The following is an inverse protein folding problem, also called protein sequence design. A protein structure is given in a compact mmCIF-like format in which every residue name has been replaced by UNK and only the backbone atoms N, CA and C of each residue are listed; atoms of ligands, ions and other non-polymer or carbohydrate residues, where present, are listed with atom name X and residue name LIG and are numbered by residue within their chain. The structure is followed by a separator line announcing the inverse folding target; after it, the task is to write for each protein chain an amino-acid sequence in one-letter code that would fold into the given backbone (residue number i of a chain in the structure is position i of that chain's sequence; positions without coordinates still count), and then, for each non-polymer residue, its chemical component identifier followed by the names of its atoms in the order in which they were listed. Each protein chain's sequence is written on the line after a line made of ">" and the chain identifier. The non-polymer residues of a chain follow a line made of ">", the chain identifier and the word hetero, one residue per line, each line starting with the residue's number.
data_IF_170389811320
#
_entry.id   IF_170389811320
#
_cell.length_a   1.000
_cell.length_b   1.000
_cell.length_c   1.000
_cell.angle_alpha   90.00
_cell.angle_beta   90.00
_cell.angle_gamma   90.00
#
_symmetry.space_group_name_H-M   'P 1'
#
loop_
_entity.id
_entity.type
_entity.pdbx_description
1 polymer ?
#
# COMPACT_ATOMS: atom_id res chain seq x y z
N UNK A 1 22.09 -17.34 -31.89
CA UNK A 1 21.63 -18.59 -31.51
C UNK A 1 21.56 -18.33 -33.45
N UNK A 2 21.35 -17.49 -33.97
CA UNK A 2 20.97 -17.47 -35.77
C UNK A 2 22.05 -17.82 -36.28
N UNK A 3 23.53 -17.05 -35.61
CA UNK A 3 24.54 -17.16 -36.40
C UNK A 3 24.96 -19.07 -36.62
N UNK A 4 24.64 -19.00 -35.49
CA UNK A 4 24.97 -21.03 -35.51
C UNK A 4 24.32 -21.72 -36.63
N UNK A 5 22.93 -21.55 -36.30
CA UNK A 5 21.85 -21.87 -37.43
C UNK A 5 22.41 -22.09 -39.06
N UNK A 6 22.74 -20.53 -39.49
CA UNK A 6 23.21 -20.09 -40.74
C UNK A 6 24.52 -21.06 -40.83
N UNK A 7 25.49 -21.08 -39.89
CA UNK A 7 26.71 -21.65 -40.41
C UNK A 7 26.34 -22.96 -40.71
N UNK A 8 25.78 -24.00 -39.42
CA UNK A 8 25.20 -25.24 -40.01
C UNK A 8 24.48 -25.83 -41.40
N UNK A 9 23.61 -24.55 -41.86
CA UNK A 9 22.71 -24.82 -43.05
C UNK A 9 24.03 -24.55 -44.02
N UNK A 10 24.99 -23.63 -44.02
CA UNK A 10 26.30 -23.25 -44.84
C UNK A 10 27.02 -24.74 -44.83
N UNK A 11 27.62 -25.17 -43.54
CA UNK A 11 28.38 -25.95 -43.74
C UNK A 11 27.94 -27.48 -44.14
N UNK A 12 26.73 -27.73 -43.33
CA UNK A 12 26.31 -28.83 -43.64
C UNK A 12 27.31 -30.23 -42.91
N UNK A 13 27.67 -30.11 -41.61
CA UNK A 13 28.53 -30.76 -41.07
C UNK A 13 27.74 -32.61 -41.25
N UNK A 14 28.73 -33.07 -41.49
CA UNK A 14 28.19 -35.10 -41.70
C UNK A 14 28.11 -35.75 -40.45
N UNK A 15 29.13 -34.72 -39.38
CA UNK A 15 28.82 -35.64 -37.89
C UNK A 15 29.84 -34.41 -37.28
N UNK A 16 29.28 -34.12 -36.06
CA UNK A 16 28.29 -34.59 -35.15
C UNK A 16 26.81 -34.25 -35.19
N UNK A 17 26.04 -35.60 -34.74
CA UNK A 17 25.04 -35.17 -34.89
C UNK A 17 23.79 -34.40 -33.93
N UNK A 18 24.73 -33.39 -33.04
CA UNK A 18 24.28 -32.60 -32.20
C UNK A 18 25.93 -31.46 -31.74
N UNK A 19 25.43 -30.26 -31.89
CA UNK A 19 26.51 -29.40 -31.52
C UNK A 19 25.79 -29.49 -29.87
N UNK A 20 27.12 -28.65 -29.14
CA UNK A 20 27.02 -27.50 -28.03
C UNK A 20 27.60 -26.71 -28.37
N UNK A 21 27.01 -25.46 -27.92
CA UNK A 21 27.74 -23.81 -27.73
C UNK A 21 27.81 -23.86 -26.29
N UNK A 22 28.40 -24.02 -25.35
CA UNK A 22 29.09 -23.11 -24.13
C UNK A 22 29.75 -22.18 -24.23
N UNK A 23 30.07 -21.12 -23.68
CA UNK A 23 31.04 -20.42 -22.86
C UNK A 23 32.20 -21.47 -22.52
N UNK A 24 33.23 -20.17 -22.23
CA UNK A 24 34.51 -20.76 -21.83
C UNK A 24 34.72 -20.91 -20.28
N UNK A 25 33.44 -20.37 -19.63
CA UNK A 25 33.69 -20.10 -18.71
C UNK A 25 33.89 -21.51 -17.33
N UNK A 26 34.52 -21.83 -16.46
CA UNK A 26 34.29 -22.89 -15.59
C UNK A 26 33.87 -22.56 -14.19
N UNK A 27 32.75 -21.93 -14.01
CA UNK A 27 32.26 -21.34 -12.78
C UNK A 27 31.61 -22.31 -11.98
N UNK A 28 32.11 -21.78 -10.65
CA UNK A 28 31.42 -23.09 -10.09
C UNK A 28 29.93 -21.94 -9.17
N UNK A 29 29.61 -23.40 -8.87
CA UNK A 29 28.00 -23.06 -8.22
C UNK A 29 28.51 -21.79 -7.27
N UNK A 30 29.13 -21.93 -6.40
CA UNK A 30 29.88 -20.73 -5.45
C UNK A 30 29.79 -19.68 -6.17
N UNK A 31 30.60 -19.22 -7.14
CA UNK A 31 30.81 -18.26 -7.89
C UNK A 31 29.90 -17.62 -8.15
N UNK A 32 28.89 -18.32 -9.30
CA UNK A 32 27.69 -17.84 -9.69
C UNK A 32 26.69 -17.19 -8.85
N UNK A 33 26.46 -17.80 -7.83
CA UNK A 33 25.55 -17.61 -6.76
C UNK A 33 25.94 -16.18 -5.63
N UNK A 34 27.36 -16.05 -5.96
CA UNK A 34 28.22 -14.83 -5.23
C UNK A 34 28.16 -13.84 -5.67
N UNK A 35 28.36 -14.43 -7.30
CA UNK A 35 28.23 -13.16 -8.59
C UNK A 35 26.50 -12.59 -8.41
N UNK A 36 25.52 -13.48 -8.10
CA UNK A 36 24.00 -13.28 -8.13
C UNK A 36 24.09 -12.70 -7.12
N UNK A 37 24.33 -12.73 -6.11
CA UNK A 37 24.32 -12.23 -4.23
C UNK A 37 24.74 -10.91 -4.80
N UNK A 38 25.61 -10.78 -4.90
CA UNK A 38 26.20 -8.90 -5.21
C UNK A 38 25.80 -8.21 -5.47
N UNK A 39 25.31 -8.65 -7.24
CA UNK A 39 24.24 -7.82 -8.43
C UNK A 39 23.08 -7.13 -7.93
N UNK A 40 21.92 -8.95 -7.18
CA UNK A 40 21.02 -8.82 -6.90
C UNK A 40 20.41 -8.29 -5.27
N UNK A 41 21.30 -8.39 -4.62
CA UNK A 41 20.86 -8.93 -3.30
C UNK A 41 22.13 -8.03 -2.62
N UNK A 42 22.36 -8.74 -1.25
CA UNK A 42 23.50 -8.40 0.30
C UNK A 42 24.38 -9.06 -0.48
N UNK A 43 25.43 -9.50 -1.24
CA UNK A 43 26.41 -10.16 -1.38
C UNK A 43 26.61 -10.79 -0.65
N UNK A 44 26.11 -11.40 0.58
CA UNK A 44 26.06 -12.95 1.38
C UNK A 44 25.86 -13.84 0.50
N UNK A 45 26.17 -14.55 0.89
CA UNK A 45 26.42 -16.23 0.75
C UNK A 45 26.28 -17.14 1.62
N UNK A 46 25.61 -18.25 2.04
CA UNK A 46 25.91 -18.89 3.05
C UNK A 46 26.48 -20.30 2.17
N UNK A 47 27.37 -21.75 2.66
CA UNK A 47 27.90 -22.41 2.39
C UNK A 47 26.54 -23.58 2.89
N UNK A 48 25.89 -24.31 2.06
CA UNK A 48 25.23 -25.62 3.20
C UNK A 48 25.43 -26.55 2.38
N UNK A 49 26.06 -27.61 3.47
CA UNK A 49 26.19 -28.87 3.26
C UNK A 49 24.92 -29.92 2.00
N UNK A 50 25.44 -30.93 1.75
CA UNK A 50 24.48 -31.71 1.10
C UNK A 50 23.18 -32.68 1.63
N UNK A 51 23.82 -32.73 3.18
CA UNK A 51 22.98 -33.49 4.38
C UNK A 51 22.01 -32.48 4.67
N UNK A 52 22.69 -31.17 4.76
CA UNK A 52 21.72 -30.05 5.68
C UNK A 52 20.34 -29.59 4.20
N UNK A 53 21.34 -29.81 3.23
CA UNK A 53 20.10 -29.54 1.93
C UNK A 53 19.27 -30.65 1.93
N UNK A 54 18.96 -31.58 2.04
CA UNK A 54 17.98 -32.08 2.14
C UNK A 54 16.86 -32.20 3.28
N UNK A 55 17.07 -31.36 4.25
CA UNK A 55 16.41 -30.93 5.29
C UNK A 55 15.56 -29.70 5.00
N UNK A 56 15.61 -29.08 3.79
CA UNK A 56 15.32 -27.59 3.12
C UNK A 56 14.22 -28.27 2.64
N UNK A 57 12.68 -27.95 3.37
CA UNK A 57 11.48 -28.40 2.94
C UNK A 57 11.14 -28.08 1.26
N UNK A 58 11.66 -26.78 1.19
CA UNK A 58 11.06 -26.33 -0.56
C UNK A 58 11.89 -26.38 -1.35
N UNK A 59 12.93 -27.01 -1.24
CA UNK A 59 14.10 -28.02 -2.23
C UNK A 59 13.38 -29.70 -2.68
N UNK A 60 12.93 -29.43 -4.06
CA UNK A 60 12.61 -30.91 -4.68
C UNK A 60 13.72 -32.01 -4.60
N UNK A 61 13.39 -33.11 -4.68
CA UNK A 61 14.43 -34.16 -4.75
C UNK A 61 15.31 -34.10 -6.53
N UNK A 62 14.33 -33.66 -7.59
CA UNK A 62 15.26 -33.64 -8.73
C UNK A 62 15.98 -32.26 -9.01
N UNK A 63 15.47 -30.99 -7.88
CA UNK A 63 16.36 -29.98 -7.85
C UNK A 63 17.56 -30.31 -7.23
N UNK A 64 17.13 -31.22 -5.90
CA UNK A 64 18.90 -31.46 -5.63
C UNK A 64 19.70 -31.77 -6.26
N UNK A 65 19.18 -32.92 -7.10
CA UNK A 65 19.81 -33.72 -7.83
C UNK A 65 20.39 -33.38 -9.22
N UNK A 66 19.85 -32.18 -9.40
CA UNK A 66 20.36 -31.20 -10.78
C UNK A 66 21.49 -30.38 -9.99
N UNK A 67 21.24 -29.86 -8.84
CA UNK A 67 22.57 -29.03 -8.17
C UNK A 67 23.70 -29.56 -8.03
N UNK A 68 23.52 -30.75 -7.84
CA UNK A 68 25.05 -32.11 -7.63
C UNK A 68 25.58 -32.28 -8.85
N UNK A 69 25.29 -31.75 -10.37
CA UNK A 69 25.40 -32.67 -11.15
C UNK A 69 27.19 -31.66 -11.69
N UNK A 70 28.10 -31.94 -11.81
CA UNK A 70 29.25 -31.51 -12.14
C UNK A 70 29.55 -32.20 -13.67
N UNK A 71 29.16 -31.23 -14.20
CA UNK A 71 29.36 -31.55 -16.22
C UNK A 71 30.59 -30.60 -16.94
N UNK A 72 31.51 -31.11 -17.29
CA UNK A 72 32.44 -30.06 -18.23
C UNK A 72 32.05 -30.39 -19.52
N UNK A 73 31.49 -29.01 -20.48
CA UNK A 73 31.46 -29.63 -21.84
C UNK A 73 32.23 -28.73 -22.82
N UNK A 74 33.13 -28.86 -23.58
CA UNK A 74 33.64 -28.77 -25.09
C UNK A 74 32.65 -28.32 -26.25
N UNK A 75 32.76 -27.11 -26.33
CA UNK A 75 32.31 -27.00 -27.61
C UNK A 75 32.99 -26.57 -28.70
N UNK A 76 33.86 -27.23 -29.26
CA UNK A 76 35.18 -27.72 -30.03
C UNK A 76 34.37 -27.20 -31.78
N UNK A 77 33.68 -27.93 -31.80
CA UNK A 77 33.34 -27.82 -33.71
C UNK A 77 32.58 -26.17 -33.24
N UNK A 78 32.01 -25.78 -32.56
CA UNK A 78 31.25 -24.38 -32.67
C UNK A 78 32.67 -23.34 -33.21
N UNK A 79 33.53 -23.20 -31.75
CA UNK A 79 34.58 -22.10 -31.73
C UNK A 79 35.61 -22.51 -32.92
N UNK A 80 35.70 -23.48 -33.37
CA UNK A 80 36.73 -23.81 -33.82
C UNK A 80 36.53 -23.68 -35.77
N UNK A 81 35.31 -24.13 -35.94
CA UNK A 81 34.50 -24.31 -37.18
C UNK A 81 33.84 -22.67 -37.89
N UNK A 82 33.06 -22.03 -36.95
CA UNK A 82 31.90 -21.33 -36.99
C UNK A 82 32.34 -19.70 -36.38
N UNK A 83 32.07 -18.72 -37.32
CA UNK A 83 32.48 -17.68 -37.01
C UNK A 83 31.51 -16.80 -36.46
N UNK A 84 31.06 -16.95 -34.97
CA UNK A 84 30.00 -16.81 -34.10
C UNK A 84 30.85 -14.93 -33.30
N UNK A 85 29.95 -14.14 -33.48
CA UNK A 85 30.23 -13.37 -32.59
C UNK A 85 29.40 -13.50 -30.88
N UNK A 86 30.39 -14.39 -29.69
CA UNK A 86 30.18 -14.30 -28.57
C UNK A 86 29.48 -13.03 -27.80
N UNK A 87 28.57 -13.12 -26.95
CA UNK A 87 27.54 -12.13 -26.54
C UNK A 87 28.48 -12.18 -25.03
N UNK A 88 28.65 -13.04 -24.59
CA UNK A 88 29.33 -13.25 -22.95
C UNK A 88 30.02 -14.57 -23.51
N UNK A 89 31.42 -14.65 -24.64
CA UNK A 89 32.25 -15.90 -24.13
C UNK A 89 33.09 -16.20 -22.63
N UNK A 90 33.11 -15.05 -21.96
CA UNK A 90 33.70 -15.46 -20.32
C UNK A 90 33.01 -16.18 -19.57
N UNK A 91 31.24 -16.02 -19.52
CA UNK A 91 30.30 -16.98 -19.44
C UNK A 91 29.85 -15.91 -18.24
N UNK A 92 28.93 -16.48 -17.68
CA UNK A 92 27.34 -15.40 -17.00
C UNK A 92 28.42 -14.76 -15.59
N UNK A 93 29.71 -15.12 -14.92
CA UNK A 93 29.93 -14.44 -13.41
C UNK A 93 30.87 -13.42 -14.15
N UNK A 94 31.33 -13.13 -15.78
CA UNK A 94 32.34 -11.66 -15.76
C UNK A 94 30.99 -10.96 -16.43
N UNK A 95 30.13 -11.52 -16.63
CA UNK A 95 28.82 -10.69 -17.87
C UNK A 95 27.80 -10.03 -17.34
N UNK A 96 27.93 -10.75 -15.65
CA UNK A 96 26.49 -10.62 -14.71
C UNK A 96 25.84 -9.21 -14.47
N UNK A 97 26.99 -8.45 -14.65
CA UNK A 97 26.26 -6.98 -14.56
C UNK A 97 25.07 -6.53 -15.90
N UNK A 98 25.68 -6.51 -17.48
CA UNK A 98 24.82 -6.67 -18.11
C UNK A 98 23.35 -7.88 -18.54
N UNK A 99 23.85 -8.89 -17.93
CA UNK A 99 22.47 -9.80 -17.90
C UNK A 99 21.77 -9.49 -16.73
N UNK A 100 22.23 -9.09 -15.79
CA UNK A 100 21.13 -8.40 -14.94
C UNK A 100 20.20 -7.29 -15.30
N UNK A 101 20.69 -6.16 -16.10
CA UNK A 101 20.61 -5.06 -16.78
C UNK A 101 19.70 -5.66 -17.66
N UNK A 102 19.72 -6.37 -18.80
CA UNK A 102 19.01 -7.13 -19.39
C UNK A 102 17.94 -7.93 -18.86
N UNK A 103 18.19 -8.43 -17.66
CA UNK A 103 16.89 -9.42 -16.80
C UNK A 103 15.80 -7.71 -16.18
N UNK A 104 16.71 -6.98 -15.52
CA UNK A 104 15.47 -6.21 -14.89
C UNK A 104 14.83 -4.99 -16.03
N UNK A 105 15.21 -5.04 -17.25
CA UNK A 105 14.25 -4.82 -18.88
C UNK A 105 13.32 -5.04 -18.61
N UNK A 106 13.55 -6.10 -19.25
CA UNK A 106 12.74 -7.24 -19.50
C UNK A 106 11.50 -7.97 -19.01
N UNK A 107 12.03 -7.41 -17.06
CA UNK A 107 10.82 -7.61 -16.42
C UNK A 107 10.19 -6.65 -15.82
N UNK A 108 10.45 -5.60 -16.10
CA UNK A 108 9.88 -4.01 -15.89
C UNK A 108 10.46 -3.85 -13.91
N UNK A 109 11.64 -4.51 -13.64
CA UNK A 109 12.38 -4.35 -12.11
C UNK A 109 12.89 -2.91 -12.31
N UNK A 110 12.85 -2.10 -12.89
CA UNK A 110 13.19 -0.86 -13.18
C UNK A 110 12.97 -0.09 -11.25
N UNK A 111 14.26 0.18 -10.76
CA UNK A 111 14.29 0.97 -9.84
C UNK A 111 13.57 2.28 -9.42
N UNK A 112 12.49 2.47 -8.71
CA UNK A 112 11.67 3.72 -8.65
C UNK A 112 12.51 4.54 -7.67
N UNK A 113 12.26 5.91 -8.04
CA UNK A 113 13.35 6.99 -7.58
C UNK A 113 12.72 8.19 -7.42
N UNK A 114 11.87 8.72 -5.93
CA UNK A 114 11.09 9.96 -6.15
C UNK A 114 11.89 10.69 -4.83
N UNK A 115 11.54 12.00 -5.40
CA UNK A 115 12.29 12.97 -3.98
C UNK A 115 10.52 13.87 -3.46
N UNK A 116 10.47 14.15 -2.54
CA UNK A 116 9.39 14.89 -1.97
C UNK A 116 9.82 15.67 -1.08
N UNK A 117 9.40 16.90 -1.40
CA UNK A 117 9.95 18.59 -0.88
C UNK A 117 8.83 18.96 -0.69
N UNK A 118 9.13 19.92 0.32
CA UNK A 118 8.20 21.36 0.65
C UNK A 118 8.75 21.57 1.86
N UNK A 119 7.42 22.63 2.77
CA UNK A 119 8.02 23.21 4.25
C UNK A 119 7.95 22.35 5.26
N UNK A 120 8.42 22.92 6.42
CA UNK A 120 8.41 21.76 7.67
C UNK A 120 7.06 21.56 8.17
N UNK A 121 6.97 20.72 8.82
CA UNK A 121 5.76 19.98 9.16
C UNK A 121 4.35 20.07 8.04
N UNK A 122 4.56 20.20 6.75
CA UNK A 122 3.25 19.47 5.68
C UNK A 122 3.10 18.33 5.64
N UNK A 123 3.56 17.56 6.64
CA UNK A 123 3.12 15.55 6.42
C UNK A 123 3.89 14.93 5.79
N UNK A 124 5.32 15.32 4.72
CA UNK A 124 6.22 14.72 3.90
C UNK A 124 6.56 13.36 4.74
N UNK A 125 7.06 13.20 5.86
CA UNK A 125 7.49 12.38 6.38
C UNK A 125 6.03 10.69 6.46
N UNK A 126 5.12 11.33 6.34
CA UNK A 126 3.96 10.80 6.57
C UNK A 126 3.67 10.46 4.75
N UNK A 127 3.19 11.03 4.46
CA UNK A 127 3.04 10.44 2.68
C UNK A 127 4.22 9.60 2.25
N UNK A 128 5.67 10.00 2.38
CA UNK A 128 6.42 9.40 2.31
C UNK A 128 6.76 7.64 3.01
N UNK A 129 6.61 7.48 4.20
CA UNK A 129 6.07 6.45 4.87
C UNK A 129 5.40 5.58 4.50
N UNK A 130 3.90 6.19 4.07
CA UNK A 130 2.91 5.58 3.19
C UNK A 130 3.03 4.76 1.77
N UNK A 131 4.19 6.21 1.03
CA UNK A 131 4.72 5.68 -0.49
C UNK A 131 5.36 4.42 -0.12
N UNK A 132 6.45 4.48 0.81
CA UNK A 132 7.84 3.51 0.89
C UNK A 132 6.72 1.75 1.34
N UNK A 133 5.97 2.03 2.24
CA UNK A 133 5.04 0.71 2.62
C UNK A 133 4.30 0.05 1.30
N UNK A 134 3.59 1.05 0.49
CA UNK A 134 2.94 0.60 -0.81
C UNK A 134 3.88 0.11 -2.23
N UNK A 135 4.89 0.74 -2.04
CA UNK A 135 5.94 0.54 -3.18
C UNK A 135 7.13 -0.70 -2.60
N UNK A 136 7.32 -0.66 -1.60
CA UNK A 136 8.24 -1.17 -1.17
C UNK A 136 9.50 -0.76 -1.01
N UNK A 137 9.83 0.66 -1.16
CA UNK A 137 10.97 1.10 -1.35
C UNK A 137 12.07 2.21 -0.52
N UNK A 138 13.25 2.12 -0.53
CA UNK A 138 14.09 2.54 0.64
C UNK A 138 13.53 4.27 1.32
N UNK A 139 13.13 5.02 2.49
CA UNK A 139 12.78 5.81 2.82
C UNK A 139 14.08 6.81 3.41
N UNK A 140 14.69 7.59 3.00
CA UNK A 140 15.55 8.36 2.72
C UNK A 140 15.43 9.65 3.73
N UNK A 141 15.93 9.54 4.77
CA UNK A 141 15.66 10.27 5.76
C UNK A 141 17.26 11.33 6.29
N UNK A 142 17.60 12.12 6.61
CA UNK A 142 18.80 13.01 6.89
C UNK A 142 19.07 12.00 7.97
N UNK A 143 18.19 12.08 9.30
CA UNK A 143 18.71 11.04 9.91
C UNK A 143 19.07 9.62 9.86
N UNK A 144 18.12 8.77 8.76
CA UNK A 144 18.36 7.17 8.62
C UNK A 144 19.40 6.88 7.90
N UNK A 145 20.08 7.92 6.82
CA UNK A 145 21.18 7.58 6.50
C UNK A 145 22.14 8.03 7.02
N UNK A 146 22.65 8.69 7.63
CA UNK A 146 23.70 9.29 8.83
C UNK A 146 23.72 7.84 9.73
N UNK A 147 22.39 7.23 10.00
CA UNK A 147 22.67 6.17 11.19
C UNK A 147 22.96 5.24 10.48
N UNK A 148 22.90 4.92 9.30
CA UNK A 148 22.88 3.43 8.32
C UNK A 148 24.51 3.53 7.95
N UNK A 149 24.76 5.08 7.54
CA UNK A 149 26.51 5.23 6.86
C UNK A 149 27.03 4.83 8.02
N UNK A 150 27.29 5.40 9.11
CA UNK A 150 28.00 5.24 10.39
C UNK A 150 27.68 3.82 10.96
N UNK A 151 26.83 3.02 11.18
CA UNK A 151 26.63 1.62 10.87
C UNK A 151 27.07 0.71 10.18
N UNK A 152 27.42 1.21 8.87
CA UNK A 152 28.00 0.64 7.64
C UNK A 152 29.54 0.67 8.23
N UNK A 153 30.23 1.87 8.49
CA UNK A 153 31.12 1.89 8.42
C UNK A 153 32.08 1.32 10.24
N UNK A 154 30.96 0.96 11.27
CA UNK A 154 31.22 0.52 12.46
C UNK A 154 31.33 -1.11 11.92
N UNK A 155 30.40 -1.77 11.36
CA UNK A 155 30.74 -3.13 10.76
C UNK A 155 31.63 -2.96 9.95
N UNK A 156 32.36 -2.38 8.96
CA UNK A 156 33.65 -2.31 8.21
C UNK A 156 34.70 -2.60 9.09
N UNK A 157 34.98 -1.38 9.70
CA UNK A 157 35.80 -1.35 11.15
C UNK A 157 35.82 -2.62 11.75
N UNK A 158 35.04 -2.92 12.27
CA UNK A 158 34.92 -4.51 13.35
C UNK A 158 35.43 -5.59 12.53
N UNK A 159 35.29 -5.11 11.34
CA UNK A 159 36.31 -6.99 10.66
C UNK A 159 37.50 -7.30 10.98
N UNK A 160 38.33 -6.19 11.33
CA UNK A 160 39.42 -6.28 12.02
C UNK A 160 39.64 -7.45 13.15
N UNK A 161 39.07 -7.22 13.88
CA UNK A 161 38.80 -8.19 15.02
C UNK A 161 38.58 -9.80 14.50
N UNK A 162 37.99 -9.93 13.64
CA UNK A 162 37.58 -11.34 12.97
C UNK A 162 38.06 -12.27 12.17
N UNK A 163 39.51 -12.73 11.72
CA UNK A 163 40.17 -13.40 10.95
C UNK A 163 39.38 -14.64 10.80
N UNK A 164 38.39 -14.95 9.82
CA UNK A 164 37.61 -16.33 9.57
C UNK A 164 38.10 -16.21 8.44
N UNK A 165 39.18 -16.94 7.65
CA UNK A 165 38.91 -17.64 6.66
C UNK A 165 38.35 -17.28 5.59
N UNK A 166 38.87 -16.52 4.77
CA UNK A 166 39.33 -15.99 3.16
C UNK A 166 40.53 -16.30 2.92
N UNK A 167 40.87 -16.34 1.29
CA UNK A 167 41.55 -16.41 0.41
C UNK A 167 42.59 -15.26 1.10
N UNK A 168 44.20 -15.80 0.82
CA UNK A 168 45.19 -14.60 1.92
C UNK A 168 44.91 -13.16 0.34
N UNK A 169 44.33 -12.99 -0.46
CA UNK A 169 44.64 -11.91 -1.63
C UNK A 169 43.45 -11.17 -0.71
N UNK A 170 41.99 -11.42 -0.49
CA UNK A 170 41.02 -10.60 -0.09
C UNK A 170 41.30 -10.08 1.26
N UNK A 171 42.06 -10.82 2.50
CA UNK A 171 42.67 -10.23 3.43
C UNK A 171 43.17 -8.68 3.64
N UNK A 172 44.01 -8.73 2.22
CA UNK A 172 44.61 -7.77 2.32
C UNK A 172 43.81 -6.45 2.20
N UNK A 173 42.91 -6.50 1.43
CA UNK A 173 42.05 -5.52 0.93
C UNK A 173 40.89 -4.90 1.98
N UNK A 174 40.36 -6.11 2.82
CA UNK A 174 39.69 -6.03 3.66
C UNK A 174 40.15 -5.09 4.87
N UNK A 175 41.88 -5.66 5.40
CA UNK A 175 41.78 -4.89 6.01
C UNK A 175 42.95 -3.40 6.23
N UNK A 176 43.22 -2.72 4.96
CA UNK A 176 43.38 -2.12 4.65
C UNK A 176 41.69 -0.61 4.34
N UNK A 177 40.68 -1.38 3.90
CA UNK A 177 39.50 -0.71 3.80
C UNK A 177 38.57 -0.40 5.37
N UNK A 178 39.16 -1.55 6.44
CA UNK A 178 39.01 -1.58 7.54
C UNK A 178 39.38 -0.13 8.53
N UNK A 179 40.53 -0.16 8.50
CA UNK A 179 41.45 0.89 8.97
C UNK A 179 40.96 2.04 8.18
N UNK A 180 40.59 2.02 7.09
CA UNK A 180 40.04 3.86 6.66
C UNK A 180 38.99 4.00 7.44
N UNK A 181 37.89 2.86 7.74
CA UNK A 181 37.21 3.12 8.11
C UNK A 181 36.83 3.71 9.13
N UNK A 182 37.91 2.78 10.59
CA UNK A 182 38.48 3.68 11.60
C UNK A 182 39.00 4.66 11.44
N UNK A 183 39.72 5.57 10.76
CA UNK A 183 39.74 6.42 10.83
C UNK A 183 38.58 7.79 10.59
N UNK A 184 38.07 7.03 9.58
CA UNK A 184 37.01 8.57 9.21
C UNK A 184 35.40 8.30 10.16
N UNK A 185 35.20 6.98 10.90
CA UNK A 185 34.71 7.34 12.02
C UNK A 185 35.23 8.42 13.22
N UNK A 186 36.48 7.94 13.39
CA UNK A 186 37.33 9.29 14.81
C UNK A 186 36.98 10.64 14.34
N UNK A 187 37.56 10.99 12.89
CA UNK A 187 36.83 12.23 12.05
C UNK A 187 35.68 12.28 12.45
N UNK A 188 34.80 12.00 12.28
CA UNK A 188 32.72 11.79 12.15
C UNK A 188 32.71 12.04 13.71
N UNK A 189 33.41 11.63 14.45
CA UNK A 189 32.80 11.94 16.27
C UNK A 189 33.16 13.10 16.36
N UNK A 190 34.68 13.32 16.21
CA UNK A 190 35.48 14.37 16.96
C UNK A 190 34.51 16.05 16.05
N UNK A 191 34.19 15.47 14.83
CA UNK A 191 33.13 16.98 14.19
C UNK A 191 32.00 16.98 14.69
N UNK A 192 31.31 15.72 14.61
CA UNK A 192 30.17 15.61 15.87
C UNK A 192 30.15 16.42 16.67
N UNK A 193 31.10 16.15 17.99
CA UNK A 193 31.39 16.60 18.98
C UNK A 193 31.44 18.35 18.79
N UNK A 194 32.08 18.49 18.13
CA UNK A 194 32.71 20.26 17.65
C UNK A 194 31.36 20.89 17.46
N UNK A 195 30.23 20.20 16.59
CA UNK A 195 29.30 20.76 15.58
C UNK A 195 27.94 20.75 16.63
N UNK A 196 27.99 19.99 17.93
CA UNK A 196 26.94 20.43 18.51
C UNK A 196 25.82 19.01 18.07
N UNK A 197 26.56 17.82 18.19
CA UNK A 197 25.87 16.76 17.21
C UNK A 197 25.30 16.57 15.99
N UNK A 198 25.95 17.69 15.52
CA UNK A 198 26.10 17.66 13.65
C UNK A 198 26.98 17.47 12.56
N UNK A 199 26.85 16.44 11.54
CA UNK A 199 27.85 16.18 10.69
C UNK A 199 27.43 17.45 9.80
N UNK A 200 29.16 18.09 9.19
CA UNK A 200 29.05 19.33 7.92
C UNK A 200 28.47 18.32 7.29
N UNK A 201 28.27 19.85 6.04
CA UNK A 201 27.28 19.55 4.97
C UNK A 201 27.66 18.84 4.12
N UNK A 202 29.51 18.21 3.73
CA UNK A 202 30.05 18.07 2.59
C UNK A 202 30.09 16.14 3.35
N UNK A 203 30.37 15.31 4.19
CA UNK A 203 29.85 14.22 4.73
C UNK A 203 28.33 13.70 4.15
N UNK A 204 27.42 14.64 4.58
CA UNK A 204 26.12 14.37 4.38
C UNK A 204 25.37 13.83 3.23
N UNK A 205 26.63 14.87 2.39
CA UNK A 205 26.69 14.39 0.58
C UNK A 205 26.93 13.54 0.24
N UNK A 206 28.59 12.87 0.76
CA UNK A 206 29.07 11.89 0.64
C UNK A 206 28.08 10.73 1.08
N UNK A 207 27.51 10.77 2.27
CA UNK A 207 26.72 9.54 3.26
C UNK A 207 25.14 8.93 1.98
N UNK A 208 24.65 10.51 1.26
CA UNK A 208 23.62 10.19 0.46
C UNK A 208 24.25 10.07 -0.81
N UNK A 209 25.37 9.90 -1.42
CA UNK A 209 26.08 9.38 -2.62
C UNK A 209 26.14 8.30 -2.77
N UNK A 210 27.15 7.65 -1.21
CA UNK A 210 27.29 6.53 -0.96
C UNK A 210 25.96 5.75 -0.86
N UNK A 211 24.98 5.83 -0.18
CA UNK A 211 23.76 5.34 -0.05
C UNK A 211 22.91 5.16 -1.25
N UNK A 212 22.93 5.97 -2.11
CA UNK A 212 22.21 6.24 -3.22
C UNK A 212 22.89 4.96 -4.46
N UNK A 213 23.67 5.36 -4.56
CA UNK A 213 24.78 4.01 -5.40
C UNK A 213 24.92 2.39 -4.56
N UNK A 214 24.47 2.43 -3.39
CA UNK A 214 23.94 0.73 -2.97
C UNK A 214 23.10 -0.08 -3.36
N UNK A 215 23.34 -0.86 -3.60
CA UNK A 215 22.55 -1.92 -4.20
C UNK A 215 20.98 -1.92 -3.94
N UNK A 216 20.80 -1.91 -2.58
CA UNK A 216 19.29 -1.80 -2.17
C UNK A 216 18.57 -0.56 -2.98
N UNK A 217 19.53 0.53 -2.61
CA UNK A 217 18.69 1.66 -3.83
C UNK A 217 18.70 1.29 -5.27
N UNK A 218 19.47 0.55 -5.81
CA UNK A 218 19.76 0.70 -7.21
C UNK A 218 19.10 -0.52 -8.06
N UNK A 219 18.41 -1.62 -6.67
CA UNK A 219 17.79 -2.73 -7.32
C UNK A 219 16.25 -2.16 -7.20
N UNK A 220 16.18 -1.47 -5.74
CA UNK A 220 14.84 -0.95 -5.59
C UNK A 220 14.23 0.22 -5.69
N UNK A 221 15.05 1.18 -5.88
CA UNK A 221 14.79 2.51 -5.59
C UNK A 221 14.80 2.76 -4.00
N UNK A 222 14.37 4.47 -4.32
CA UNK A 222 14.26 5.17 -3.12
C UNK A 222 13.36 5.99 -3.15
N UNK A 223 13.26 6.61 -1.73
CA UNK A 223 12.48 8.17 -2.02
C UNK A 223 13.14 8.92 -0.80
N UNK A 224 13.41 10.43 -0.85
CA UNK A 224 14.21 11.13 -0.68
C UNK A 224 13.16 12.05 0.14
N UNK A 225 13.16 12.36 1.19
CA UNK A 225 12.09 12.82 2.66
C UNK A 225 13.15 14.51 2.53
N UNK A 226 12.71 15.33 1.74
CA UNK A 226 13.16 16.97 2.28
C UNK A 226 14.50 17.40 2.22
N UNK A 227 15.37 16.58 1.12
CA UNK A 227 16.72 16.75 0.64
C UNK A 227 16.59 16.24 -0.65
N UNK A 228 17.79 17.08 -1.60
CA UNK A 228 18.06 18.12 -1.29
C UNK A 228 17.35 19.89 -1.09
N UNK A 229 18.08 20.19 -0.15
CA UNK A 229 17.27 21.82 0.13
C UNK A 229 18.02 23.23 -0.38
N UNK A 230 18.88 22.67 -1.11
CA UNK A 230 19.86 24.03 -1.81
C UNK A 230 20.08 23.85 -3.46
N UNK A 231 20.11 24.32 -4.32
CA UNK A 231 20.04 24.03 -5.37
C UNK A 231 21.71 23.29 -5.51
N UNK A 232 22.41 24.00 -5.12
CA UNK A 232 23.84 23.36 -4.98
C UNK A 232 24.40 21.82 -4.10
N UNK A 233 23.19 21.71 -3.66
CA UNK A 233 23.24 20.22 -2.70
C UNK A 233 22.42 18.96 -3.58
N UNK A 234 21.46 19.63 -4.76
CA UNK A 234 21.33 19.03 -5.90
C UNK A 234 22.01 19.06 -6.88
N UNK A 235 22.82 19.99 -7.00
CA UNK A 235 24.07 20.01 -8.28
C UNK A 235 24.79 18.71 -7.98
N UNK A 236 25.14 18.85 -6.56
CA UNK A 236 26.54 17.75 -5.62
C UNK A 236 26.13 16.80 -6.22
N UNK A 237 25.28 15.91 -5.80
CA UNK A 237 24.43 14.93 -5.52
C UNK A 237 24.08 14.14 -6.78
N UNK A 238 23.59 15.03 -7.71
CA UNK A 238 23.26 14.63 -9.03
C UNK A 238 23.78 15.21 -10.57
N UNK A 239 24.39 15.31 -9.96
CA UNK A 239 25.61 15.92 -11.74
C UNK A 239 26.26 15.00 -11.75
N UNK A 240 26.62 14.36 -13.07
CA UNK A 240 27.16 13.61 -13.33
C UNK A 240 28.85 13.63 -13.37
N UNK A 241 29.73 12.88 -12.58
CA UNK A 241 31.06 13.16 -12.56
C UNK A 241 31.14 12.89 -13.87
N UNK A 242 32.61 13.82 -14.47
CA UNK A 242 33.17 13.13 -16.23
C UNK A 242 33.34 11.79 -16.26
N UNK A 243 33.59 10.89 -15.67
CA UNK A 243 33.57 9.20 -15.33
C UNK A 243 32.50 8.43 -16.15
N UNK A 244 31.35 9.03 -16.29
CA UNK A 244 30.50 8.03 -17.21
C UNK A 244 31.05 8.21 -18.66
N UNK A 245 32.14 7.72 -18.88
CA UNK A 245 32.35 7.92 -20.56
C UNK A 245 32.00 6.43 -20.66
N UNK A 246 31.93 5.92 -21.78
CA UNK A 246 31.60 4.34 -22.27
C UNK A 246 30.25 3.64 -21.84
N UNK A 247 28.77 4.15 -22.32
CA UNK A 247 28.19 3.52 -22.69
C UNK A 247 28.60 3.06 -24.70
N UNK A 248 29.55 2.06 -24.68
CA UNK A 248 29.67 1.92 -26.05
C UNK A 248 28.34 1.53 -26.74
N UNK A 249 27.70 2.45 -27.59
CA UNK A 249 26.73 2.36 -28.33
C UNK A 249 25.68 3.25 -28.58
N UNK A 250 25.83 5.13 -27.60
CA UNK A 250 25.53 5.49 -27.66
C UNK A 250 25.78 6.85 -28.85
N UNK A 251 25.18 6.56 -29.95
CA UNK A 251 25.94 8.09 -31.03
C UNK A 251 25.98 8.96 -30.20
N UNK A 252 27.21 9.33 -31.19
CA UNK A 252 27.63 11.13 -31.15
C UNK A 252 26.91 12.04 -31.17
N UNK A 253 25.70 12.15 -31.13
CA UNK A 253 24.78 13.50 -31.63
C UNK A 253 23.63 13.39 -30.69
N UNK A 254 23.84 13.46 -29.11
CA UNK A 254 22.67 14.31 -28.44
C UNK A 254 23.36 15.72 -27.45
N UNK A 255 24.39 16.40 -27.56
CA UNK A 255 24.47 17.82 -27.15
C UNK A 255 23.08 18.44 -26.58
N UNK A 256 22.40 17.39 -26.44
CA UNK A 256 21.04 18.51 -26.15
C UNK A 256 20.14 17.81 -24.66
N UNK A 257 20.97 16.64 -24.56
CA UNK A 257 20.32 15.58 -22.88
C UNK A 257 21.00 16.62 -22.28
N UNK A 258 20.14 16.59 -20.94
CA UNK A 258 20.57 17.31 -19.91
C UNK A 258 21.35 16.18 -19.01
N UNK A 259 23.11 16.75 -18.80
CA UNK A 259 23.92 16.00 -18.05
C UNK A 259 24.10 15.74 -16.62
N UNK A 260 23.29 14.68 -16.15
CA UNK A 260 23.04 14.30 -14.81
C UNK A 260 23.73 12.89 -14.63
N UNK A 261 24.02 11.86 -12.68
CA UNK A 261 24.19 10.89 -12.92
C UNK A 261 22.63 10.36 -13.50
N UNK A 262 22.62 9.01 -14.29
CA UNK A 262 21.30 8.26 -14.20
C UNK A 262 21.07 7.52 -13.48
N UNK A 263 22.10 6.80 -12.34
CA UNK A 263 21.79 6.29 -11.46
C UNK A 263 21.21 6.64 -10.20
N UNK A 264 21.34 8.24 -9.59
CA UNK A 264 20.90 8.86 -8.35
C UNK A 264 19.68 9.86 -8.85
N UNK A 265 19.98 10.27 -10.10
CA UNK A 265 18.86 10.87 -10.37
C UNK A 265 17.42 10.52 -10.34
N UNK A 266 16.44 11.66 -9.27
CA UNK A 266 15.05 10.91 -9.51
C UNK A 266 14.32 10.80 -10.61
N UNK A 267 13.18 10.04 -11.05
CA UNK A 267 12.87 10.38 -11.99
C UNK A 267 11.32 11.65 -11.45
N UNK A 268 10.98 11.45 -10.70
CA UNK A 268 9.68 12.46 -10.31
C UNK A 268 10.12 13.04 -9.23
N UNK A 269 9.44 14.29 -9.02
CA UNK A 269 10.24 15.15 -7.41
C UNK A 269 8.37 15.58 -6.97
N UNK A 270 8.20 15.66 -6.13
CA UNK A 270 6.65 16.12 -5.76
C UNK A 270 6.74 17.49 -4.90
N UNK A 271 6.29 18.16 -5.00
CA UNK A 271 6.48 19.48 -3.85
C UNK A 271 5.32 19.68 -3.47
N UNK A 272 4.79 19.07 -2.06
CA UNK A 272 3.63 19.51 -1.21
C UNK A 272 3.71 21.08 -0.74
N UNK A 273 2.97 22.05 -1.26
CA UNK A 273 2.63 23.20 -0.91
C UNK A 273 1.49 22.87 0.38
N UNK A 274 1.87 23.99 1.19
CA UNK A 274 1.00 24.72 2.14
C UNK A 274 1.05 26.30 2.84
N UNK A 275 0.00 26.99 3.18
CA UNK A 275 0.40 28.29 3.82
C UNK A 275 1.01 28.00 5.05
N UNK A 276 1.76 29.05 5.45
CA UNK A 276 2.38 29.06 7.10
C UNK A 276 1.41 29.30 8.31
N UNK A 277 0.16 29.44 8.25
CA UNK A 277 -0.60 29.59 8.49
C UNK A 277 -1.28 28.20 8.79
N UNK A 278 -2.13 27.72 8.07
CA UNK A 278 -2.23 26.14 8.02
C UNK A 278 -0.82 25.10 8.68
N UNK A 279 0.12 25.34 8.08
CA UNK A 279 1.19 24.82 8.83
C UNK A 279 1.60 24.74 10.70
N UNK A 280 1.07 26.57 10.78
CA UNK A 280 1.66 26.70 12.37
C UNK A 280 0.03 26.07 12.92
N UNK A 281 -0.71 26.24 12.51
CA UNK A 281 -2.35 25.40 12.91
C UNK A 281 -2.29 24.27 13.04
N UNK A 282 -1.51 23.19 11.94
CA UNK A 282 -1.18 21.81 12.21
C UNK A 282 -0.44 21.78 13.43
N UNK A 283 0.72 22.23 13.58
CA UNK A 283 1.75 21.94 14.85
C UNK A 283 0.87 21.99 16.04
N UNK A 284 0.20 23.30 16.33
CA UNK A 284 -0.53 23.57 17.50
C UNK A 284 -1.37 22.51 17.94
N UNK A 285 -2.26 21.51 16.78
CA UNK A 285 -3.29 20.74 17.04
C UNK A 285 -2.45 19.08 17.33
N UNK A 286 -1.48 19.18 17.23
CA UNK A 286 -0.34 17.80 17.50
C UNK A 286 -0.81 17.34 19.02
N UNK A 287 -0.29 16.22 19.28
CA UNK A 287 -0.05 15.68 21.00
C UNK A 287 1.10 16.25 21.33
N UNK A 288 0.61 16.50 22.33
CA UNK A 288 2.22 17.05 23.22
C UNK A 288 3.32 16.24 23.35
N UNK A 289 2.75 14.90 23.81
CA UNK A 289 3.98 13.67 23.35
C UNK A 289 4.69 13.89 21.64
N UNK A 290 4.09 14.21 20.79
CA UNK A 290 5.12 14.35 19.65
C UNK A 290 5.67 15.70 19.06
N UNK A 291 5.53 16.60 20.11
CA UNK A 291 6.06 17.84 20.35
C UNK A 291 7.22 17.93 20.85
N UNK A 292 7.49 17.55 21.93
CA UNK A 292 8.18 17.39 23.47
C UNK A 292 9.71 16.61 22.71
N UNK A 293 10.46 17.41 22.89
CA UNK A 293 11.76 16.88 21.78
C UNK A 293 11.89 17.81 20.56
N UNK A 294 11.11 18.05 20.10
CA UNK A 294 10.88 18.13 18.19
C UNK A 294 11.63 19.51 18.43
N UNK A 295 11.61 20.28 17.27
CA UNK A 295 11.55 21.65 17.16
C UNK A 295 10.17 22.56 16.58
N UNK A 296 9.37 21.61 16.66
CA UNK A 296 8.09 22.17 16.75
C UNK A 296 7.62 23.25 17.84
N UNK A 297 8.40 24.35 18.46
CA UNK A 297 8.42 25.07 19.46
C UNK A 297 7.73 26.51 18.29
N UNK A 298 7.21 27.48 18.86
CA UNK A 298 6.65 28.77 18.36
C UNK A 298 7.70 29.84 17.48
N UNK A 299 8.80 29.35 18.34
CA UNK A 299 10.27 30.20 17.79
C UNK A 299 10.84 29.21 16.75
N UNK A 300 11.06 27.69 16.78
CA UNK A 300 11.51 27.08 15.90
C UNK A 300 11.02 26.88 14.34
N UNK A 301 9.78 26.62 15.12
CA UNK A 301 8.91 26.33 13.55
C UNK A 301 8.69 27.91 12.58
N UNK A 302 8.54 29.17 13.75
CA UNK A 302 8.90 30.39 12.68
C UNK A 302 9.54 30.25 11.90
N UNK A 303 10.87 30.64 13.03
CA UNK A 303 12.43 30.83 12.14
C UNK A 303 13.10 29.51 10.75
N UNK A 304 12.52 28.14 10.94
CA UNK A 304 12.46 27.36 9.92
C UNK A 304 11.82 27.20 8.98
N UNK A 305 10.54 28.02 8.75
CA UNK A 305 9.49 28.55 7.86
C UNK A 305 10.41 29.62 7.18
N UNK A 306 10.89 30.43 8.16
CA UNK A 306 11.46 31.26 7.11
C UNK A 306 12.65 31.41 6.56
N UNK A 307 13.48 30.24 6.87
CA UNK A 307 14.90 29.66 6.09
C UNK A 307 14.30 28.98 5.15
N UNK A 308 13.05 28.65 5.30
CA UNK A 308 12.61 27.46 4.08
C UNK A 308 12.35 29.04 3.07
N UNK A 309 11.22 29.66 2.91
CA UNK A 309 10.71 30.87 2.30
C UNK A 309 11.90 31.62 1.96
N UNK A 310 13.21 31.86 2.67
CA UNK A 310 13.76 32.71 1.90
C UNK A 310 14.95 32.15 1.28
N UNK A 311 14.88 30.43 1.05
CA UNK A 311 15.59 29.92 0.43
C UNK A 311 15.00 29.49 -1.04
N UNK A 312 13.89 29.77 -1.09
CA UNK A 312 12.75 29.14 -1.86
C UNK A 312 11.77 29.98 -2.86
N UNK A 313 12.35 31.69 -2.63
CA UNK A 313 12.27 33.38 -2.76
C UNK A 313 13.02 33.80 -3.85
N UNK A 314 13.78 32.86 -4.63
CA UNK A 314 14.39 33.09 -6.05
C UNK A 314 14.67 32.26 -7.16
N UNK A 315 15.21 32.67 -8.07
CA UNK A 315 15.23 31.92 -9.29
C UNK A 315 16.37 31.03 -8.72
N UNK A 316 16.77 30.73 -8.05
CA UNK A 316 18.19 29.50 -7.53
C UNK A 316 16.93 28.31 -6.67
N UNK A 317 16.18 28.02 -6.99
CA UNK A 317 15.34 27.40 -5.93
C UNK A 317 15.88 25.32 -6.18
N UNK A 318 16.07 25.19 -5.18
CA UNK A 318 16.16 23.34 -5.71
C UNK A 318 15.29 22.63 -6.49
N UNK A 319 14.46 23.40 -6.77
CA UNK A 319 12.97 22.79 -7.64
C UNK A 319 13.50 23.20 -9.00
N UNK A 320 14.02 24.63 -9.31
CA UNK A 320 14.65 24.92 -10.55
C UNK A 320 15.64 24.28 -10.96
N UNK A 321 16.93 23.51 -9.99
CA UNK A 321 17.88 22.57 -10.54
C UNK A 321 16.81 21.37 -11.34
N UNK A 322 15.90 20.50 -10.68
CA UNK A 322 15.31 19.84 -11.52
C UNK A 322 14.56 20.34 -13.24
N UNK A 323 13.91 21.59 -12.83
CA UNK A 323 13.79 21.72 -14.47
C UNK A 323 14.65 22.44 -15.00
N UNK A 324 15.51 22.66 -14.90
CA UNK A 324 16.62 22.65 -15.78
C UNK A 324 17.17 21.15 -16.59
N UNK A 325 17.13 20.35 -15.88
CA UNK A 325 17.53 18.64 -15.86
C UNK A 325 16.18 18.23 -16.99
N UNK A 326 15.17 18.68 -17.22
CA UNK A 326 13.95 18.24 -17.59
C UNK A 326 13.11 17.36 -16.66
N UNK A 327 13.19 17.50 -15.63
CA UNK A 327 12.28 17.09 -14.30
C UNK A 327 11.54 17.85 -13.68
N UNK A 328 10.17 18.09 -14.07
CA UNK A 328 9.44 19.06 -13.95
C UNK A 328 8.74 18.46 -12.40
N UNK A 329 8.56 19.78 -11.48
CA UNK A 329 8.13 19.11 -9.83
C UNK A 329 6.69 19.22 -10.15
N UNK A 330 6.38 18.27 -9.15
CA UNK A 330 4.42 18.19 -9.58
C UNK A 330 4.38 18.59 -7.83
N UNK A 331 3.66 19.75 -7.82
CA UNK A 331 2.93 20.95 -7.09
C UNK A 331 1.83 19.63 -6.33
N UNK A 332 1.50 19.79 -5.36
CA UNK A 332 0.31 19.17 -4.45
C UNK A 332 0.34 19.95 -3.20
N UNK A 333 -1.26 21.10 -3.70
CA UNK A 333 -1.75 21.74 -2.31
C UNK A 333 -2.21 20.55 -1.23
N UNK A 334 -1.51 20.43 0.02
CA UNK A 334 -2.54 19.76 1.04
C UNK A 334 -3.55 20.49 1.84
N UNK A 335 -3.13 21.76 1.76
CA UNK A 335 -5.07 22.47 2.18
C UNK A 335 -5.95 21.80 1.83
N UNK A 336 -5.96 21.15 0.51
CA UNK A 336 -7.12 20.83 -0.40
C UNK A 336 -7.77 19.43 0.03
N UNK A 337 -6.58 18.58 0.57
CA UNK A 337 -6.62 17.01 1.19
C UNK A 337 -8.06 17.24 2.84
N UNK A 338 -8.67 16.94 2.94
CA UNK A 338 -9.76 16.57 3.97
C UNK A 338 -9.61 15.88 4.35
N UNK A 339 -8.78 14.22 3.87
CA UNK A 339 -8.54 12.87 4.25
C UNK A 339 -7.96 13.11 5.31
N UNK A 340 -8.02 12.23 6.59
CA UNK A 340 -7.31 11.49 7.92
C UNK A 340 -5.38 11.25 7.02
N UNK A 341 -4.87 11.89 7.92
CA UNK A 341 -3.38 11.36 7.03
C UNK A 341 -3.30 11.42 6.04
N UNK A 342 -3.37 12.75 5.44
CA UNK A 342 -3.22 12.79 3.36
C UNK A 342 -3.61 11.86 2.90
N UNK A 343 -4.50 10.90 2.83
CA UNK A 343 -4.88 9.43 1.66
C UNK A 343 -4.88 10.59 0.51
N UNK A 344 -5.53 11.57 0.25
CA UNK A 344 -5.92 11.76 -1.00
C UNK A 344 -4.59 12.31 -1.71
N UNK A 345 -4.05 12.85 -1.03
CA UNK A 345 -2.50 13.04 -1.52
C UNK A 345 -1.90 12.04 -1.65
N UNK A 346 -1.94 11.05 -0.86
CA UNK A 346 -0.97 9.58 -1.36
C UNK A 346 -1.30 9.23 -2.76
N UNK A 347 -3.09 9.01 -2.53
CA UNK A 347 -3.77 8.23 -3.78
C UNK A 347 -3.14 9.33 -5.26
N UNK A 348 -3.51 10.58 -5.25
CA UNK A 348 -3.07 11.06 -6.16
C UNK A 348 -1.75 11.17 -7.18
N UNK A 349 -0.82 10.73 -5.97
CA UNK A 349 1.35 10.39 -5.86
C UNK A 349 0.92 9.06 -6.51
N UNK A 350 0.19 8.32 -6.03
CA UNK A 350 0.01 6.69 -6.36
C UNK A 350 -0.30 6.85 -7.73
N UNK A 351 -1.55 7.41 -8.29
CA UNK A 351 -1.94 7.76 -9.94
C UNK A 351 -0.89 8.12 -10.73
N UNK A 352 -0.30 9.26 -10.42
CA UNK A 352 0.94 9.35 -11.18
C UNK A 352 2.43 8.65 -11.35
N UNK A 353 2.50 7.96 -10.32
CA UNK A 353 3.72 7.52 -10.50
C UNK A 353 3.58 5.96 -11.21
N UNK A 354 2.24 5.42 -10.62
CA UNK A 354 1.63 4.25 -11.47
C UNK A 354 2.15 2.68 -10.22
N UNK A 355 1.79 1.91 -10.97
CA UNK A 355 1.59 0.35 -10.47
C UNK A 355 3.55 0.53 -9.74
N UNK A 356 3.41 -0.61 -8.38
CA UNK A 356 4.84 -0.96 -8.14
C UNK A 356 5.76 -1.28 -8.94
N UNK A 357 6.91 -1.69 -9.46
CA UNK A 357 7.89 -2.15 -10.06
C UNK A 357 8.86 -3.17 -9.48
N UNK A 358 8.60 -4.32 -8.70
CA UNK A 358 8.61 -4.85 -7.87
C UNK A 358 7.93 -6.23 -8.70
N UNK A 359 8.78 -7.67 -7.63
CA UNK A 359 8.44 -8.57 -8.00
C UNK A 359 6.53 -9.37 -7.80
N UNK A 360 6.03 -8.06 -7.14
CA UNK A 360 4.81 -8.19 -6.29
C UNK A 360 4.98 -9.18 -5.37
N UNK A 361 3.86 -9.38 -4.61
CA UNK A 361 3.37 -10.08 -3.73
C UNK A 361 3.85 -11.67 -3.75
N UNK A 362 4.21 -11.91 -2.53
CA UNK A 362 4.86 -13.37 -2.41
C UNK A 362 3.27 -14.46 -2.31
N UNK A 363 3.49 -15.76 -2.44
CA UNK A 363 2.48 -16.73 -2.47
C UNK A 363 1.80 -16.41 -1.20
N UNK A 364 2.88 -16.45 -0.13
CA UNK A 364 2.10 -16.16 1.50
C UNK A 364 1.47 -14.87 1.38
N UNK A 365 2.10 -13.71 0.98
CA UNK A 365 1.43 -12.46 1.30
C UNK A 365 0.40 -12.21 0.38
N UNK A 366 0.23 -12.97 -0.89
CA UNK A 366 -1.30 -13.06 -1.14
C UNK A 366 -2.19 -14.14 -0.74
N UNK A 367 -2.07 -14.93 -0.31
CA UNK A 367 -2.43 -15.81 0.58
C UNK A 367 -3.30 -15.26 1.89
N UNK A 368 -1.95 -14.20 2.91
CA UNK A 368 -2.83 -13.71 3.73
C UNK A 368 -3.53 -12.57 3.18
N UNK A 369 -3.13 -11.77 2.19
CA UNK A 369 -4.16 -10.51 2.04
C UNK A 369 -5.35 -11.21 1.40
N UNK A 370 -5.43 -12.12 0.89
CA UNK A 370 -6.93 -12.88 0.26
C UNK A 370 -7.68 -13.10 1.87
N UNK A 371 -6.37 -13.70 2.97
CA UNK A 371 -7.95 -14.37 3.97
C UNK A 371 -8.15 -12.46 4.44
N UNK A 372 -7.38 -11.43 5.08
CA UNK A 372 -7.86 -10.51 5.37
C UNK A 372 -9.34 -9.77 4.57
N UNK A 373 -8.82 -9.63 3.04
CA UNK A 373 -10.45 -9.62 2.28
C UNK A 373 -11.90 -10.03 2.41
N UNK A 374 -11.34 -11.39 2.85
CA UNK A 374 -12.24 -12.46 3.35
C UNK A 374 -13.03 -12.28 4.03
N UNK A 375 -12.07 -12.20 5.26
CA UNK A 375 -12.73 -11.53 6.64
C UNK A 375 -13.28 -9.68 6.64
N UNK A 376 -12.96 -9.00 6.26
CA UNK A 376 -13.11 -7.49 6.16
C UNK A 376 -14.69 -7.09 5.09
N UNK A 377 -14.73 -8.43 4.62
CA UNK A 377 -16.28 -8.70 3.20
C UNK A 377 -16.95 -9.36 4.28
N UNK A 378 -16.71 -10.20 5.27
CA UNK A 378 -17.66 -11.01 6.48
C UNK A 378 -18.06 -9.91 7.65
N UNK A 379 -17.22 -9.04 7.52
CA UNK A 379 -17.05 -8.15 9.02
C UNK A 379 -18.31 -6.86 8.29
N UNK A 380 -18.24 -6.56 6.95
CA UNK A 380 -19.21 -5.65 6.65
C UNK A 380 -20.66 -6.09 6.21
N UNK A 381 -20.39 -7.31 5.74
CA UNK A 381 -21.67 -8.03 5.32
C UNK A 381 -22.67 -8.63 6.68
N UNK A 382 -21.76 -8.78 7.84
CA UNK A 382 -22.78 -8.95 9.02
C UNK A 382 -23.14 -7.39 9.48
N UNK A 383 -22.02 -6.17 9.39
CA UNK A 383 -22.61 -4.97 9.74
C UNK A 383 -23.68 -4.42 9.01
N UNK A 384 -24.05 -4.66 7.55
CA UNK A 384 -25.13 -4.42 6.83
C UNK A 384 -25.88 -5.40 7.62
N UNK A 385 -26.18 -6.82 8.11
CA UNK A 385 -27.34 -7.17 8.33
C UNK A 385 -27.39 -6.67 9.13
N UNK A 386 -26.89 -6.39 10.52
CA UNK A 386 -26.82 -6.02 11.85
C UNK A 386 -27.69 -4.63 11.70
N UNK A 387 -27.42 -3.57 10.56
CA UNK A 387 -27.85 -2.59 10.43
C UNK A 387 -29.35 -2.68 10.21
N UNK A 388 -29.54 -3.55 9.02
CA UNK A 388 -30.73 -4.33 8.18
C UNK A 388 -31.83 -4.29 9.64
N UNK A 389 -31.54 -5.50 10.19
CA UNK A 389 -32.06 -5.87 11.48
C UNK A 389 -32.79 -5.01 12.07
N UNK A 390 -31.69 -4.00 12.39
CA UNK A 390 -32.39 -2.60 13.47
C UNK A 390 -33.16 -2.16 12.37
N UNK A 391 -33.02 -1.70 11.54
CA UNK A 391 -33.98 -1.20 10.47
C UNK A 391 -35.09 -1.74 10.46
N UNK A 392 -35.27 -2.76 9.96
CA UNK A 392 -36.47 -3.73 9.83
C UNK A 392 -37.07 -3.31 11.66
N UNK A 393 -36.42 -3.85 12.53
CA UNK A 393 -37.54 -3.81 13.74
C UNK A 393 -37.98 -2.44 14.10
N UNK A 394 -36.80 -1.14 14.34
CA UNK A 394 -37.32 0.14 14.11
C UNK A 394 -38.90 0.26 13.66
N UNK A 395 -38.60 -0.26 12.12
CA UNK A 395 -40.11 0.21 11.02
C UNK A 395 -41.38 -1.06 11.51
N UNK A 396 -40.81 -2.30 12.38
CA UNK A 396 -41.80 -3.08 12.62
C UNK A 396 -42.43 -1.98 14.09
N UNK A 397 -41.87 -1.83 14.84
CA UNK A 397 -41.90 -1.08 16.04
C UNK A 397 -42.94 -0.09 15.80
N UNK A 398 -42.69 0.83 14.89
CA UNK A 398 -43.48 1.88 14.62
C UNK A 398 -45.01 1.60 13.80
N UNK A 399 -44.88 0.41 12.88
CA UNK A 399 -45.94 -0.06 12.02
C UNK A 399 -47.25 -0.83 13.58
N UNK A 400 -46.97 -1.63 14.37
CA UNK A 400 -47.02 -1.96 15.44
C UNK A 400 -47.47 -0.56 16.46
N UNK A 401 -46.90 0.70 16.45
CA UNK A 401 -47.40 1.62 17.11
C UNK A 401 -48.68 2.55 16.97
N UNK A 402 -48.46 3.21 15.17
CA UNK A 402 -49.74 3.10 14.18
C UNK A 402 -50.56 2.49 14.62
N UNK A 403 -50.61 0.51 14.26
CA UNK A 403 -51.93 -0.27 14.52
C UNK A 403 -52.49 -0.16 15.74
N UNK A 404 -51.68 0.05 17.21
CA UNK A 404 -52.65 0.15 18.48
C UNK A 404 -53.06 1.06 18.60
N UNK A 405 -52.38 2.74 18.02
CA UNK A 405 -53.27 4.01 18.35
C UNK A 405 -54.56 4.28 17.33
N UNK A 406 -54.32 3.36 15.71
CA UNK A 406 -55.45 2.96 15.30
C UNK A 406 -56.78 2.43 15.82
N UNK A 407 -56.44 0.98 16.31
CA UNK A 407 -57.20 -0.09 16.99
C UNK A 407 -57.73 0.69 18.29
N UNK A 408 -57.21 1.87 19.10
CA UNK A 408 -57.78 2.29 20.16
C UNK A 408 -58.97 3.52 19.58
N UNK A 409 -58.48 3.72 18.62
CA UNK A 409 -59.45 5.07 18.16
C UNK A 409 -60.68 4.27 17.61
N UNK A 410 -60.25 2.75 16.56
CA UNK A 410 -61.85 2.29 16.42
C UNK A 410 -62.51 1.41 17.20
N UNK A 411 -62.13 1.62 18.54
CA UNK A 411 -62.49 0.75 20.05
C UNK A 411 -63.31 1.73 20.37
N UNK A 412 -62.96 3.19 20.28
CA UNK A 412 -63.66 4.39 20.82
C UNK A 412 -64.82 4.83 19.50
N UNK A 413 -64.38 4.65 18.69
CA UNK A 413 -66.03 5.13 17.72
C UNK A 413 -67.19 4.12 17.72
N UNK A 414 -66.76 2.60 17.72
CA UNK A 414 -67.40 1.66 17.86
C UNK A 414 -68.19 1.69 19.20
N UNK A 415 -67.80 2.38 20.38
CA UNK A 415 -67.98 2.73 22.18
C UNK A 415 -69.52 3.76 21.48
N UNK A 416 -68.82 4.75 20.80
CA UNK A 416 -70.30 5.76 20.59
C UNK A 416 -71.13 5.60 19.34
N UNK A 417 -70.60 4.98 18.53
CA UNK A 417 -71.85 4.26 17.75
C UNK A 417 -72.54 3.01 18.31
N UNK A 418 -72.23 1.87 18.97
CA UNK A 418 -73.44 1.70 20.09
C UNK A 418 -74.11 2.20 20.87
N UNK A 419 -73.54 3.21 21.76
CA UNK A 419 -74.00 4.64 22.37
C UNK A 419 -75.01 5.08 22.13
N UNK A 420 -74.69 5.66 20.79
CA UNK A 420 -76.15 6.36 19.70
C UNK A 420 -77.06 5.13 19.05
N UNK A 421 -76.93 4.29 19.26
CA UNK A 421 -77.95 3.07 18.83
C UNK A 421 -78.47 2.99 19.66
N UNK A 422 -78.23 2.50 21.16
CA UNK A 422 -79.03 2.31 22.16
C UNK A 422 -79.55 3.47 22.26
N UNK A 423 -79.35 4.76 21.90
CA UNK A 423 -79.88 6.01 22.92
C UNK A 423 -81.23 6.28 21.56
N UNK A 424 -80.98 5.91 20.33
CA UNK A 424 -82.11 5.80 19.29
C UNK A 424 -83.07 4.49 19.48
N UNK A 425 -82.80 3.58 19.89
CA UNK A 425 -83.78 2.72 19.87
C UNK A 425 -84.44 2.75 21.43
N UNK A 426 -84.01 4.04 22.31
CA UNK A 426 -84.64 3.89 23.48
C UNK A 426 -86.14 4.10 23.24
N UNK A 427 -86.50 4.68 22.66
CA UNK A 427 -87.82 5.75 22.14
C UNK A 427 -88.82 4.52 21.28
N UNK A 428 -87.82 3.66 20.40
CA UNK A 428 -88.88 2.00 20.42
C UNK A 428 -89.07 1.44 21.79
N UNK A 429 -87.75 0.88 21.97
CA UNK A 429 -88.45 0.57 23.36
C UNK A 429 -89.56 0.45 24.37
N UNK A 430 -88.84 1.59 25.13
CA UNK A 430 -90.21 2.59 25.94
C UNK A 430 -91.46 2.19 25.01
N UNK A 431 -91.71 2.53 23.46
CA UNK A 431 -93.28 2.30 22.90
C UNK A 431 -93.52 0.96 23.26
N UNK A 432 -92.62 -0.39 22.79
CA UNK A 432 -92.86 -1.52 23.15
C UNK A 432 -93.17 -1.93 24.24
N UNK A 433 -92.60 -1.65 25.77
CA UNK A 433 -92.33 -1.54 26.87
C UNK A 433 -93.70 -1.27 27.26
N UNK A 434 -93.98 0.22 27.01
CA UNK A 434 -95.66 0.39 27.14
C UNK A 434 -97.08 -0.03 26.48
N UNK A 435 -96.76 -0.23 25.24
CA UNK A 435 -97.85 -0.36 24.68
C UNK A 435 -98.47 -2.02 23.76
N UNK A 436 -96.99 -2.44 23.92
CA UNK A 436 -96.61 -3.68 22.99
C UNK A 436 -97.22 -4.47 24.15
N UNK A 437 -96.05 -4.31 24.96
CA UNK A 437 -95.52 -5.69 26.10
C UNK A 437 -96.41 -5.76 27.00
N UNK A 438 -97.41 -5.06 28.05
CA UNK A 438 -98.28 -5.38 28.25
C UNK A 438 -99.43 -6.61 27.60
N UNK A 439 -100.16 -6.27 26.95
CA UNK A 439 -100.65 -7.08 25.79
C UNK A 439 -100.23 -8.10 25.41
N UNK A 440 -99.04 -8.30 24.85
CA UNK A 440 -98.20 -9.54 24.53
C UNK A 440 -98.33 -10.50 26.01
N UNK A 441 -97.57 -10.26 26.90
CA UNK A 441 -98.02 -10.66 27.98
C UNK A 441 -98.86 -10.96 29.07
N UNK A 442 -100.16 -10.26 29.12
CA UNK A 442 -101.33 -11.46 29.08
C UNK A 442 -101.67 -11.91 28.09
N UNK A 443 -101.81 -12.15 27.11
CA UNK A 443 -101.97 -13.20 26.03
C UNK A 443 -100.96 -14.14 26.43
N UNK A 444 -99.49 -14.02 26.54
CA UNK A 444 -98.94 -15.28 26.56
C UNK A 444 -99.46 -15.75 28.27
N UNK A 445 -100.15 -15.08 29.03
CA UNK A 445 -99.99 -15.98 30.26
C UNK A 445 -102.09 -16.53 29.78
N UNK A 446 -102.75 -15.86 29.25
CA UNK A 446 -104.22 -16.59 28.83
C UNK A 446 -103.58 -17.91 27.96
N UNK A 447 -102.44 -17.98 27.14
CA UNK A 447 -102.29 -19.06 26.64
C UNK A 447 -101.78 -20.42 27.53
N UNK A 448 -100.73 -19.67 28.57
CA UNK A 448 -100.45 -20.77 29.51
C UNK A 448 -101.67 -21.09 30.56
N UNK A 449 -102.77 -20.82 30.32
CA UNK A 449 -104.16 -20.90 31.14
C UNK A 449 -104.99 -21.76 30.18
N UNK A 450 -105.45 -21.34 29.03
CA UNK A 450 -106.03 -21.78 27.89
C UNK A 450 -105.08 -23.30 27.50
N UNK A 451 -104.06 -23.56 27.47
CA UNK A 451 -103.31 -24.65 26.92
C UNK A 451 -103.87 -25.09 25.44
N UNK A 452 -104.20 -24.09 24.75
CA UNK A 452 -104.79 -24.41 23.26
C UNK A 452 -103.69 -25.79 22.62
N UNK A 453 -104.41 -26.47 21.57
CA UNK A 453 -103.21 -27.22 20.60
C UNK A 453 -102.71 -26.55 19.93
N UNK A 454 -102.07 -25.20 19.65
CA UNK A 454 -101.98 -24.58 18.62
C UNK A 454 -101.50 -22.95 19.78
N UNK A 455 -100.28 -22.78 20.73
CA UNK A 455 -100.24 -21.80 21.21
C UNK A 455 -99.65 -20.62 20.58
N UNK A 456 -99.49 -20.76 19.35
CA UNK A 456 -98.65 -19.58 18.20
C UNK A 456 -100.34 -18.91 17.73
N UNK A 457 -101.55 -19.39 17.00
CA UNK A 457 -102.01 -19.20 16.48
C UNK A 457 -103.16 -18.46 17.67
N UNK A 458 -103.36 -19.10 18.53
CA UNK A 458 -104.31 -18.62 20.01
C UNK A 458 -103.85 -17.50 20.35
N UNK A 459 -102.33 -16.82 20.30
CA UNK A 459 -101.77 -15.97 20.77
C UNK A 459 -102.17 -15.06 19.79
N UNK A 460 -101.91 -15.19 18.25
CA UNK A 460 -101.88 -14.67 17.28
C UNK A 460 -103.52 -13.75 17.36
N UNK A 461 -104.68 -14.73 17.22
CA UNK A 461 -106.04 -14.06 17.85
C UNK A 461 -106.12 -13.22 18.79
N UNK A 462 -105.54 -13.44 20.04
CA UNK A 462 -105.29 -13.09 21.33
C UNK A 462 -105.32 -11.59 20.99
N UNK A 463 -104.04 -11.42 20.37
CA UNK A 463 -103.21 -10.17 19.85
C UNK A 463 -103.93 -9.43 18.68
N UNK A 464 -104.26 -10.22 18.04
CA UNK A 464 -105.46 -9.21 17.02
C UNK A 464 -106.53 -8.63 17.76
N UNK A 465 -107.56 -9.72 18.35
CA UNK A 465 -108.75 -9.08 19.32
C UNK A 465 -107.89 -7.96 20.32
N UNK A 466 -106.93 -7.62 20.65
CA UNK A 466 -106.84 -6.50 21.62
C UNK A 466 -105.87 -5.83 20.95
N UNK A 467 -105.81 -5.45 20.16
CA UNK A 467 -105.08 -4.48 19.44
C UNK A 467 -105.91 -3.17 19.56
N UNK A 468 -104.70 -1.85 20.33
CA UNK A 468 -105.26 -0.81 20.46
C UNK A 468 -105.45 0.25 18.93
N UNK A 469 -105.75 -0.46 18.23
CA UNK A 469 -105.99 0.59 16.98
C UNK A 469 -107.01 -0.07 15.87
N UNK A 470 -107.87 -0.89 16.67
CA UNK A 470 -109.18 -1.06 16.05
C UNK A 470 -110.19 -1.01 16.65
N UNK A 471 -110.37 0.31 17.37
CA UNK A 471 -110.98 0.60 18.12
C UNK A 471 -111.00 2.13 17.70
#
# INVERSE_FOLDING_TARGET
>A
MCSVVVNLADSRPSKPRYLIAVDDSKNTLREVVTAISRHLSTGRTTFISREEALLVRDLRQWEYDQLLVNLQMEASTVKDSFNIRWKAEAGLVEEISAVVREYKQTRGLLPLRLCVLGPPAVGKSLVVKKLCEYYKLHHLTIAKVIQDSVERLEKIAARVDVGEGGDEEEEEEDDSAAQDAKEMLETLKTEREENSGRYGEQYLLEFYSKTLLSMPCQNQGFILDGFPKTFEQAKTLFDGGEEEEEEEGAEEDDQNQPKYNKLTMPEMVFSLDASDEFLRQRVMNLPEKTVAGTHYTEEGMTRRLAEFRSLNEEDTTVLNYFDEKEIHPEHTNIEEDQSPECQDTVEKIKQMVGEPRNYGPTPEERAEMEQAAREERMRRERGEKEDRERNEAEEKAQRAKREAEWQAQLELVQAEEREMLEAKSLPLRNYLMRHVLPTVTQGLIEVCKAKPDDPVDYLAEYLFKNNPQID
#
